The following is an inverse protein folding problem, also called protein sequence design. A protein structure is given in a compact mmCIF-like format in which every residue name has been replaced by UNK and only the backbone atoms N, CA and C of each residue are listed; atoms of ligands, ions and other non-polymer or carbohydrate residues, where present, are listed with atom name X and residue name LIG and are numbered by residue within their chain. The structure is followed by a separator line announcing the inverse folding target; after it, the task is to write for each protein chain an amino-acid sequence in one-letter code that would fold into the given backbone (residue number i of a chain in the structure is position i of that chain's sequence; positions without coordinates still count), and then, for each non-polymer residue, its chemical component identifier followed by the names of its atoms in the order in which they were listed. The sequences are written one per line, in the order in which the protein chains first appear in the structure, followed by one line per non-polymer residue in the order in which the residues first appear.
data_IF_369230075502
#
_entry.id   IF_369230075502
#
_cell.length_a   1.000
_cell.length_b   1.000
_cell.length_c   1.000
_cell.angle_alpha   90.00
_cell.angle_beta   90.00
_cell.angle_gamma   90.00
#
_symmetry.space_group_name_H-M   'P 1'
#
loop_
_entity.id
_entity.type
_entity.pdbx_description
1 polymer ?
#
# COMPACT_ATOMS: atom_id res chain seq x y z
N UNK A 1 36.52 -36.65 19.62
CA UNK A 1 35.40 -37.52 19.21
C UNK A 1 34.61 -36.62 18.30
N UNK A 2 35.03 -37.12 16.81
CA UNK A 2 34.39 -36.24 15.77
C UNK A 2 32.74 -36.21 15.88
N UNK A 3 32.08 -34.93 15.54
CA UNK A 3 31.57 -35.35 13.95
C UNK A 3 30.81 -33.91 13.61
N UNK A 4 30.89 -33.17 13.21
CA UNK A 4 30.31 -32.63 11.92
C UNK A 4 29.00 -33.26 11.07
N UNK A 5 28.10 -32.28 10.81
CA UNK A 5 26.75 -32.49 10.12
C UNK A 5 26.71 -31.60 9.18
N UNK A 6 27.14 -31.90 7.82
CA UNK A 6 26.82 -31.76 6.44
C UNK A 6 25.65 -31.22 6.03
N UNK A 7 25.71 -30.31 4.64
CA UNK A 7 24.84 -29.96 3.78
C UNK A 7 23.77 -30.74 3.47
N UNK A 8 22.47 -30.56 3.27
CA UNK A 8 21.89 -31.51 2.85
C UNK A 8 21.36 -30.63 1.20
N UNK A 9 22.21 -30.09 0.25
CA UNK A 9 21.98 -29.95 -0.97
C UNK A 9 21.05 -30.71 -1.69
N UNK A 10 19.70 -30.56 -1.98
CA UNK A 10 18.73 -31.09 -2.65
C UNK A 10 18.85 -30.53 -4.29
N UNK A 11 19.43 -31.48 -4.89
CA UNK A 11 19.88 -31.45 -6.21
C UNK A 11 18.43 -31.37 -7.08
N UNK A 12 18.70 -30.83 -8.48
CA UNK A 12 17.51 -30.73 -8.97
C UNK A 12 17.15 -32.13 -10.04
N UNK A 13 16.35 -32.33 -9.98
CA UNK A 13 15.86 -34.29 -10.99
C UNK A 13 16.24 -33.09 -12.47
N UNK A 14 16.83 -33.88 -12.69
CA UNK A 14 17.09 -33.98 -13.92
C UNK A 14 16.02 -34.83 -14.73
N UNK A 15 15.49 -34.80 -15.90
CA UNK A 15 14.01 -34.28 -16.50
C UNK A 15 14.89 -35.47 -18.08
N UNK A 16 14.86 -36.82 -17.77
CA UNK A 16 15.15 -37.47 -19.41
C UNK A 16 14.02 -37.65 -20.53
N UNK A 17 14.75 -36.98 -21.35
CA UNK A 17 13.82 -37.22 -22.83
C UNK A 17 14.02 -38.51 -23.26
N UNK A 18 12.53 -39.14 -23.41
CA UNK A 18 12.62 -39.99 -23.83
C UNK A 18 12.37 -40.14 -25.38
N UNK A 19 12.93 -40.30 -26.49
CA UNK A 19 12.35 -40.41 -27.68
C UNK A 19 11.66 -41.91 -28.35
N UNK A 20 10.49 -41.43 -28.70
CA UNK A 20 9.60 -42.66 -29.32
C UNK A 20 10.02 -43.07 -30.62
N UNK A 21 10.24 -44.03 -30.94
CA UNK A 21 10.54 -44.22 -32.17
C UNK A 21 9.10 -45.05 -32.86
N UNK A 22 8.62 -43.98 -34.33
CA UNK A 22 7.87 -44.43 -34.97
C UNK A 22 8.02 -45.64 -35.54
N UNK A 23 6.83 -46.72 -35.30
CA UNK A 23 7.09 -48.02 -36.62
C UNK A 23 6.07 -47.27 -37.48
N UNK A 24 6.50 -47.90 -38.74
CA UNK A 24 5.40 -47.13 -40.19
C UNK A 24 4.98 -48.53 -40.52
N UNK A 25 3.20 -48.49 -40.07
CA UNK A 25 2.66 -49.15 -40.92
C UNK A 25 2.82 -49.40 -42.16
N UNK A 26 3.07 -50.78 -42.78
CA UNK A 26 2.88 -50.68 -44.23
C UNK A 26 1.72 -51.63 -44.83
N UNK A 27 0.98 -50.90 -45.05
CA UNK A 27 -0.74 -51.69 -45.41
C UNK A 27 -0.11 -51.72 -46.51
N UNK A 28 -0.01 -53.00 -47.27
CA UNK A 28 0.18 -53.45 -48.81
C UNK A 28 -1.03 -54.09 -48.88
N UNK A 29 -1.78 -53.62 -49.92
CA UNK A 29 -3.35 -53.96 -50.37
C UNK A 29 -3.08 -55.68 -50.93
N UNK A 30 -3.75 -56.19 -50.48
CA UNK A 30 -3.92 -57.22 -51.21
C UNK A 30 -5.56 -57.72 -51.40
N UNK A 31 -6.05 -57.40 -52.61
CA UNK A 31 -7.24 -58.51 -53.61
C UNK A 31 -7.91 -59.64 -52.73
N UNK A 32 -9.10 -58.89 -52.73
CA UNK A 32 -9.96 -59.65 -53.52
C UNK A 32 -11.15 -61.08 -52.42
N UNK A 33 -12.31 -60.88 -52.86
CA UNK A 33 -13.76 -61.68 -52.61
C UNK A 33 -14.44 -61.54 -51.13
N UNK A 34 -15.93 -61.48 -50.86
CA UNK A 34 -16.24 -61.57 -52.05
C UNK A 34 -17.87 -61.35 -50.78
N UNK A 35 -19.25 -60.98 -51.58
CA UNK A 35 -20.53 -60.67 -50.54
C UNK A 35 -21.05 -59.27 -50.34
N UNK A 36 -21.77 -58.93 -51.52
CA UNK A 36 -23.37 -58.58 -50.93
C UNK A 36 -24.06 -57.66 -49.87
N UNK A 37 -24.58 -56.73 -49.38
CA UNK A 37 -25.55 -55.77 -50.23
C UNK A 37 -26.34 -54.98 -49.41
N UNK A 38 -26.76 -53.95 -50.30
CA UNK A 38 -27.78 -52.67 -49.59
C UNK A 38 -27.33 -51.26 -48.70
N UNK A 39 -27.25 -50.59 -48.96
CA UNK A 39 -28.12 -49.46 -50.00
C UNK A 39 -27.46 -47.67 -49.58
N UNK A 40 -27.41 -46.84 -50.07
CA UNK A 40 -27.73 -45.73 -50.32
C UNK A 40 -27.74 -44.87 -48.82
N UNK A 41 -26.98 -43.91 -48.30
CA UNK A 41 -27.49 -42.28 -47.76
C UNK A 41 -26.08 -41.43 -47.39
N UNK A 42 -24.92 -41.66 -47.23
CA UNK A 42 -24.13 -40.53 -46.71
C UNK A 42 -22.67 -40.53 -47.59
N UNK A 43 -22.66 -40.66 -49.22
CA UNK A 43 -21.91 -39.66 -50.00
C UNK A 43 -21.88 -38.33 -50.39
N UNK A 44 -23.04 -38.03 -50.34
CA UNK A 44 -23.36 -36.76 -50.56
C UNK A 44 -22.97 -35.72 -50.65
N UNK A 45 -22.59 -35.59 -48.95
CA UNK A 45 -22.27 -34.44 -47.90
C UNK A 45 -20.70 -34.21 -48.58
N UNK A 46 -20.00 -35.06 -48.65
CA UNK A 46 -18.63 -35.15 -48.48
C UNK A 46 -18.07 -34.58 -49.85
N UNK A 47 -18.87 -34.73 -50.84
CA UNK A 47 -18.05 -34.82 -52.08
C UNK A 47 -18.52 -33.30 -52.77
N UNK A 48 -19.52 -32.49 -52.28
CA UNK A 48 -20.10 -30.99 -52.15
C UNK A 48 -19.25 -30.26 -51.51
N UNK A 49 -18.21 -30.35 -50.55
CA UNK A 49 -17.65 -29.81 -49.59
C UNK A 49 -15.80 -29.58 -50.32
N UNK A 50 -15.58 -30.30 -51.15
CA UNK A 50 -14.26 -30.83 -52.21
C UNK A 50 -14.60 -29.91 -53.35
N UNK A 51 -15.56 -29.20 -54.08
CA UNK A 51 -15.48 -28.64 -54.77
C UNK A 51 -15.34 -26.91 -55.09
N UNK A 52 -15.51 -26.60 -53.07
CA UNK A 52 -15.14 -25.05 -53.46
C UNK A 52 -13.70 -24.37 -53.07
N UNK A 53 -13.23 -25.18 -53.00
CA UNK A 53 -11.28 -25.26 -52.73
C UNK A 53 -10.97 -25.33 -53.89
N UNK A 54 -11.03 -25.47 -54.86
CA UNK A 54 -10.74 -24.87 -56.43
C UNK A 54 -10.87 -23.31 -56.51
N UNK A 55 -9.64 -22.83 -56.48
CA UNK A 55 -9.49 -21.59 -56.99
C UNK A 55 -9.24 -20.21 -56.19
N UNK A 56 -8.66 -19.96 -54.81
CA UNK A 56 -7.99 -18.95 -55.07
C UNK A 56 -6.56 -18.42 -54.87
N UNK A 57 -6.29 -17.91 -56.27
CA UNK A 57 -5.10 -17.56 -56.36
C UNK A 57 -4.29 -17.31 -55.05
N UNK A 58 -3.82 -18.08 -53.78
CA UNK A 58 -3.66 -17.22 -53.04
C UNK A 58 -2.08 -17.28 -53.11
N UNK A 59 -0.84 -15.96 -51.74
CA UNK A 59 0.06 -16.28 -52.52
C UNK A 59 0.80 -17.61 -52.24
N UNK A 60 1.88 -18.05 -52.82
CA UNK A 60 2.71 -19.47 -53.14
C UNK A 60 3.49 -19.57 -51.61
N UNK A 61 2.68 -19.53 -50.77
CA UNK A 61 3.45 -19.39 -49.47
C UNK A 61 4.23 -20.35 -49.45
N UNK A 62 5.71 -20.24 -48.47
CA UNK A 62 6.58 -21.55 -48.63
C UNK A 62 6.37 -21.96 -47.57
N UNK A 63 6.91 -23.60 -47.79
CA UNK A 63 6.66 -24.50 -46.82
C UNK A 63 7.63 -24.08 -45.64
N UNK A 64 7.90 -23.39 -45.52
CA UNK A 64 8.08 -22.85 -43.84
C UNK A 64 6.99 -22.16 -43.64
N UNK A 65 6.34 -21.42 -43.71
CA UNK A 65 4.49 -20.63 -43.81
C UNK A 65 3.98 -21.16 -43.44
N UNK A 66 3.71 -22.73 -44.27
CA UNK A 66 2.50 -23.65 -44.16
C UNK A 66 2.96 -24.50 -42.69
N UNK A 67 3.96 -24.81 -42.38
CA UNK A 67 4.64 -25.07 -41.39
C UNK A 67 3.91 -24.71 -40.13
N UNK A 68 4.63 -23.16 -40.05
CA UNK A 68 4.41 -22.29 -39.06
C UNK A 68 2.88 -21.93 -38.46
N UNK A 69 2.09 -21.56 -40.20
CA UNK A 69 0.48 -21.50 -39.94
C UNK A 69 0.08 -22.97 -39.28
N UNK A 70 0.06 -24.32 -39.17
CA UNK A 70 -0.31 -25.53 -39.31
C UNK A 70 -0.10 -25.82 -37.63
N UNK A 71 0.86 -25.11 -37.37
CA UNK A 71 1.40 -25.38 -35.84
C UNK A 71 0.64 -24.14 -35.15
N UNK A 72 0.16 -22.65 -35.02
CA UNK A 72 -0.46 -21.98 -34.94
C UNK A 72 -1.68 -22.49 -34.45
N UNK A 73 -2.37 -22.85 -35.89
CA UNK A 73 -3.78 -23.62 -35.93
C UNK A 73 -3.82 -24.45 -34.83
N UNK A 74 -3.00 -25.67 -34.87
CA UNK A 74 -3.18 -26.76 -33.67
C UNK A 74 -2.95 -26.33 -32.44
N UNK A 75 -2.08 -25.21 -31.68
CA UNK A 75 -1.75 -24.89 -29.93
C UNK A 75 -3.45 -23.73 -30.07
N UNK A 76 -3.99 -23.31 -31.23
CA UNK A 76 -5.30 -22.48 -31.17
C UNK A 76 -6.01 -23.32 -31.18
N UNK A 77 -6.23 -24.40 -31.60
CA UNK A 77 -7.47 -25.70 -31.46
C UNK A 77 -7.80 -25.79 -29.86
N UNK A 78 -6.00 -26.29 -29.53
CA UNK A 78 -5.91 -26.57 -28.26
C UNK A 78 -6.23 -25.46 -27.08
N UNK A 79 -6.39 -24.34 -27.62
CA UNK A 79 -6.68 -23.51 -26.47
C UNK A 79 -8.30 -23.41 -26.12
N UNK A 80 -8.88 -23.81 -27.63
CA UNK A 80 -10.36 -23.39 -27.63
C UNK A 80 -11.05 -24.38 -26.99
N UNK A 81 -10.35 -26.22 -27.13
CA UNK A 81 -10.80 -26.80 -26.28
C UNK A 81 -10.69 -26.97 -24.69
N UNK A 82 -9.88 -25.54 -23.78
CA UNK A 82 -9.34 -26.17 -23.17
C UNK A 82 -8.08 -26.72 -22.51
N UNK A 83 -7.68 -27.47 -23.35
CA UNK A 83 -6.21 -28.56 -23.16
C UNK A 83 -5.27 -28.10 -23.03
N UNK A 84 -5.15 -26.27 -22.83
CA UNK A 84 -3.99 -25.53 -22.65
C UNK A 84 -3.79 -24.89 -21.18
N UNK A 85 -3.25 -25.87 -20.29
CA UNK A 85 -3.29 -25.43 -18.86
C UNK A 85 -2.93 -24.23 -18.94
N UNK A 86 -3.58 -23.14 -18.48
CA UNK A 86 -3.54 -21.42 -18.29
C UNK A 86 -2.52 -21.82 -16.53
N UNK A 87 -1.59 -21.56 -17.05
CA UNK A 87 -0.62 -21.48 -15.47
C UNK A 87 -1.53 -20.07 -14.94
N UNK A 88 -1.59 -21.05 -13.80
CA UNK A 88 -1.96 -19.54 -12.64
C UNK A 88 -0.86 -18.77 -12.50
N UNK A 89 -0.79 -18.06 -13.12
CA UNK A 89 0.11 -16.50 -12.51
C UNK A 89 -0.41 -16.33 -11.53
N UNK A 90 0.39 -16.38 -10.29
CA UNK A 90 -0.11 -15.97 -8.90
C UNK A 90 0.36 -14.55 -9.10
N UNK A 91 -0.50 -13.46 -8.70
CA UNK A 91 -0.64 -12.16 -9.06
C UNK A 91 -0.06 -11.43 -7.71
N UNK A 92 1.72 -11.72 -7.70
CA UNK A 92 2.34 -11.02 -6.17
C UNK A 92 1.81 -9.67 -6.25
N UNK A 93 0.43 -9.18 -5.69
CA UNK A 93 0.16 -7.84 -5.63
C UNK A 93 0.53 -7.72 -4.29
N UNK A 94 1.30 -6.90 -3.80
CA UNK A 94 1.71 -6.67 -2.23
C UNK A 94 0.61 -5.97 -1.77
N UNK A 95 -0.40 -6.44 -0.92
CA UNK A 95 -0.90 -5.76 0.01
C UNK A 95 -0.37 -5.32 1.29
N UNK A 96 0.06 -4.02 1.00
CA UNK A 96 0.55 -3.47 2.16
C UNK A 96 -0.28 -3.51 3.38
N UNK A 97 0.26 -4.22 4.73
CA UNK A 97 -0.75 -4.56 5.83
C UNK A 97 -1.07 -2.92 6.08
N UNK A 98 -2.16 -2.17 6.07
CA UNK A 98 -2.74 -1.15 6.52
C UNK A 98 -2.35 -1.24 7.82
N UNK A 99 -2.27 -1.63 8.70
CA UNK A 99 -2.18 -1.57 9.98
C UNK A 99 -1.13 -0.97 10.49
N UNK A 100 0.19 -1.39 9.92
CA UNK A 100 1.47 -0.88 10.53
C UNK A 100 2.03 0.48 9.76
N UNK A 101 1.31 1.17 8.72
CA UNK A 101 1.84 2.10 8.30
C UNK A 101 0.99 3.35 8.69
N UNK A 102 -0.12 3.13 9.01
CA UNK A 102 -1.22 4.45 9.81
C UNK A 102 -0.75 4.38 10.98
N UNK A 103 -0.26 3.52 11.87
CA UNK A 103 0.07 3.60 13.47
C UNK A 103 1.56 3.88 13.21
N UNK A 104 2.70 3.57 12.72
CA UNK A 104 3.76 4.32 12.53
C UNK A 104 3.79 5.61 12.02
N UNK A 105 3.19 6.18 11.14
CA UNK A 105 3.01 7.25 10.75
C UNK A 105 2.56 8.37 11.62
N UNK A 106 1.53 7.89 12.02
CA UNK A 106 0.99 8.89 13.24
C UNK A 106 1.76 8.80 14.68
N UNK A 107 2.22 7.95 14.36
CA UNK A 107 3.30 8.45 16.02
C UNK A 107 4.28 9.20 15.16
N UNK A 108 5.01 8.95 14.30
CA UNK A 108 5.81 10.18 13.68
C UNK A 108 5.52 11.55 13.98
N UNK A 109 4.29 11.75 13.51
CA UNK A 109 3.34 12.68 13.28
C UNK A 109 3.19 13.36 14.75
N UNK A 110 3.01 12.90 15.80
CA UNK A 110 3.14 12.63 17.29
C UNK A 110 3.97 13.12 17.50
N UNK A 111 4.96 12.99 17.00
CA UNK A 111 6.29 12.99 17.80
C UNK A 111 6.63 14.62 17.33
N UNK A 112 7.07 14.49 16.00
CA UNK A 112 7.29 16.03 15.10
C UNK A 112 6.09 17.52 16.23
N UNK A 113 5.08 16.75 16.03
CA UNK A 113 3.98 17.93 17.16
C UNK A 113 4.68 18.13 17.98
N UNK A 114 4.96 17.03 19.18
CA UNK A 114 5.46 17.19 20.64
C UNK A 114 6.65 18.42 20.28
N UNK A 115 7.56 18.07 19.62
CA UNK A 115 8.68 18.75 19.48
C UNK A 115 8.55 20.54 19.19
N UNK A 116 7.64 20.84 17.86
CA UNK A 116 6.92 21.75 17.87
C UNK A 116 6.30 22.61 18.81
N UNK A 117 5.61 22.09 19.91
CA UNK A 117 5.31 22.43 21.14
C UNK A 117 5.99 22.99 22.19
N UNK A 118 7.07 22.01 22.40
CA UNK A 118 7.98 21.88 23.21
C UNK A 118 8.93 23.32 22.86
N UNK A 119 9.64 23.69 21.44
CA UNK A 119 10.26 24.96 21.17
C UNK A 119 8.99 26.11 21.36
N UNK A 120 7.56 25.36 20.84
CA UNK A 120 7.32 27.09 20.94
C UNK A 120 6.70 27.51 22.62
N UNK A 121 6.63 26.59 23.29
CA UNK A 121 6.46 26.89 24.71
C UNK A 121 7.61 27.28 25.56
N UNK A 122 8.62 26.70 25.46
CA UNK A 122 10.08 27.17 25.63
C UNK A 122 10.12 28.42 25.70
N UNK A 123 10.18 29.03 24.10
CA UNK A 123 10.24 30.39 24.06
C UNK A 123 8.85 31.52 24.22
N UNK A 124 7.90 30.84 24.50
CA UNK A 124 6.25 31.85 25.11
C UNK A 124 6.98 31.72 26.78
N UNK A 125 7.49 30.80 27.48
CA UNK A 125 7.78 30.90 28.67
C UNK A 125 8.75 32.12 28.86
N UNK A 126 9.94 31.76 28.23
CA UNK A 126 11.19 33.25 27.88
C UNK A 126 10.65 33.94 27.87
N UNK A 127 9.87 34.80 27.10
CA UNK A 127 9.08 36.04 26.73
C UNK A 127 8.34 36.44 27.94
N UNK A 128 7.37 35.34 28.24
CA UNK A 128 6.29 35.52 29.48
C UNK A 128 6.86 35.99 30.84
N UNK A 129 8.44 35.17 30.98
CA UNK A 129 9.42 35.91 32.32
C UNK A 129 10.10 36.83 31.99
N UNK A 130 10.65 37.55 30.77
CA UNK A 130 11.43 38.56 30.52
C UNK A 130 10.64 39.49 30.89
N UNK A 131 9.10 40.00 30.43
CA UNK A 131 8.08 40.76 30.33
C UNK A 131 7.64 40.80 31.78
N UNK A 132 7.47 39.46 32.74
CA UNK A 132 6.57 39.63 33.68
C UNK A 132 7.88 39.66 35.29
N UNK A 133 9.32 39.87 34.31
CA UNK A 133 10.56 41.08 35.43
C UNK A 133 10.02 42.85 35.91
N UNK A 134 9.32 42.79 34.94
CA UNK A 134 8.86 44.50 35.07
C UNK A 134 8.01 44.30 35.47
N UNK A 135 6.36 43.86 35.92
CA UNK A 135 5.21 44.13 36.49
C UNK A 135 4.72 43.23 36.57
N UNK A 136 4.88 42.63 38.41
CA UNK A 136 4.32 41.64 38.86
C UNK A 136 3.03 41.51 38.98
N UNK A 137 1.79 40.98 38.06
CA UNK A 137 0.87 41.06 38.75
C UNK A 137 -0.28 39.45 38.23
N UNK A 138 0.61 37.87 37.85
CA UNK A 138 -0.53 36.54 38.23
C UNK A 138 0.51 35.62 38.78
N UNK A 139 0.24 35.29 39.47
CA UNK A 139 1.14 33.94 40.56
C UNK A 139 0.23 32.67 39.68
N UNK A 140 -0.31 32.98 39.00
CA UNK A 140 -1.32 31.71 38.56
C UNK A 140 0.22 30.67 37.63
N UNK A 141 1.19 31.01 36.97
CA UNK A 141 2.27 30.06 36.11
C UNK A 141 3.46 29.98 37.01
N UNK A 142 3.21 29.11 38.41
CA UNK A 142 4.83 28.76 38.69
C UNK A 142 5.76 28.33 37.92
N UNK A 143 6.77 28.69 37.45
CA UNK A 143 8.01 28.41 37.18
C UNK A 143 8.39 27.12 36.85
N UNK A 144 8.38 26.05 38.29
CA UNK A 144 8.58 24.94 38.15
C UNK A 144 7.62 23.90 37.81
N UNK A 145 6.49 24.25 37.81
CA UNK A 145 5.48 23.25 37.11
C UNK A 145 5.30 23.66 35.43
N UNK A 146 5.86 24.80 34.51
CA UNK A 146 6.16 25.51 33.69
C UNK A 146 7.14 24.11 33.06
N UNK A 147 8.19 24.27 33.85
CA UNK A 147 9.34 23.55 34.08
C UNK A 147 9.23 21.87 33.58
N UNK A 148 8.20 21.06 34.47
CA UNK A 148 8.10 20.16 34.48
C UNK A 148 6.98 19.40 33.32
N UNK A 149 6.22 20.31 33.21
CA UNK A 149 5.28 20.78 31.64
C UNK A 149 6.22 20.28 30.25
N UNK A 150 7.02 21.18 30.57
CA UNK A 150 8.19 21.03 29.31
C UNK A 150 8.90 19.42 29.23
N UNK A 151 9.61 19.39 30.32
CA UNK A 151 10.26 17.53 30.80
C UNK A 151 9.11 16.38 30.06
N UNK A 152 7.67 16.94 30.17
CA UNK A 152 6.76 15.51 30.03
C UNK A 152 6.29 15.71 28.33
N UNK A 153 6.80 16.88 28.04
CA UNK A 153 6.90 17.08 26.68
C UNK A 153 7.85 16.05 26.00
N UNK A 154 9.35 16.51 26.15
CA UNK A 154 10.25 16.14 26.02
C UNK A 154 10.48 14.86 26.28
N UNK A 155 10.16 14.46 27.35
CA UNK A 155 10.52 12.86 27.70
C UNK A 155 8.71 12.06 27.33
N UNK A 156 7.73 12.80 26.08
CA UNK A 156 6.87 12.09 25.18
C UNK A 156 5.61 11.08 26.46
N UNK A 157 5.62 11.73 27.65
CA UNK A 157 5.05 11.20 28.88
C UNK A 157 3.44 11.66 28.65
N UNK A 158 2.94 12.67 27.90
CA UNK A 158 1.54 13.42 27.96
C UNK A 158 1.48 12.61 26.71
N UNK A 159 -0.14 11.97 27.04
CA UNK A 159 -1.16 11.29 26.03
C UNK A 159 -1.04 11.79 24.76
N UNK A 160 -1.10 11.27 23.48
CA UNK A 160 -1.46 12.42 22.33
C UNK A 160 -2.53 12.77 21.74
N UNK A 161 -3.67 12.59 22.41
CA UNK A 161 -4.67 13.30 22.48
C UNK A 161 -4.18 14.59 22.41
N UNK A 162 -3.77 14.55 23.91
CA UNK A 162 -3.67 16.10 24.50
C UNK A 162 -2.35 16.90 24.18
N UNK A 163 -1.42 15.87 22.72
CA UNK A 163 -0.45 16.51 22.51
C UNK A 163 -1.04 16.82 20.92
N UNK A 164 -2.34 16.48 20.57
CA UNK A 164 -3.20 17.13 19.23
C UNK A 164 -3.97 18.35 19.44
N UNK A 165 -4.13 18.42 21.00
CA UNK A 165 -4.98 19.36 21.04
C UNK A 165 -4.07 20.52 21.65
N UNK A 166 -2.82 20.68 22.07
CA UNK A 166 -1.77 21.66 22.03
C UNK A 166 -1.32 21.67 20.97
N UNK A 167 -1.08 21.28 19.89
CA UNK A 167 -1.07 21.37 18.48
C UNK A 167 -1.81 22.41 17.61
N UNK A 168 -3.12 22.24 18.00
CA UNK A 168 -4.36 22.83 17.31
C UNK A 168 -4.40 24.37 17.81
N UNK A 169 -4.04 24.11 19.34
CA UNK A 169 -3.79 25.73 20.34
C UNK A 169 -2.90 26.33 19.37
N UNK A 170 -1.74 26.10 19.02
CA UNK A 170 -0.46 26.61 18.57
C UNK A 170 -0.87 26.92 17.23
N UNK A 171 -1.79 25.77 16.57
CA UNK A 171 -1.88 26.52 15.03
C UNK A 171 -2.73 27.61 14.54
N UNK A 172 -3.97 27.11 15.92
CA UNK A 172 -4.64 28.39 15.52
C UNK A 172 -4.48 30.09 16.09
N UNK A 173 -3.34 29.85 16.82
CA UNK A 173 -2.33 31.41 17.54
C UNK A 173 -1.32 31.86 16.58
N UNK A 174 -0.96 30.71 15.90
CA UNK A 174 -0.19 31.37 14.28
C UNK A 174 -1.24 32.02 13.23
N UNK A 175 -2.63 31.42 13.07
CA UNK A 175 -3.51 32.03 12.56
C UNK A 175 -4.08 33.19 12.73
N UNK A 176 -3.96 33.44 13.79
CA UNK A 176 -4.66 34.39 15.02
C UNK A 176 -5.59 34.39 15.03
N UNK A 177 -6.51 33.39 14.74
CA UNK A 177 -7.97 32.84 15.20
C UNK A 177 -8.22 33.29 16.69
N UNK A 178 -8.34 34.16 17.20
CA UNK A 178 -8.68 34.31 18.46
C UNK A 178 -10.29 33.98 18.71
N UNK A 179 -11.44 33.87 18.12
CA UNK A 179 -12.33 33.44 18.37
C UNK A 179 -12.21 31.47 18.66
N UNK A 180 -11.90 31.03 17.57
CA UNK A 180 -11.65 29.47 17.70
C UNK A 180 -10.77 28.90 18.41
N UNK A 181 -9.74 29.79 19.20
CA UNK A 181 -9.02 29.87 20.31
C UNK A 181 -9.51 29.29 21.38
N UNK A 182 -10.18 30.42 21.33
CA UNK A 182 -10.97 30.76 22.93
C UNK A 182 -12.12 29.55 23.24
N UNK A 183 -12.51 28.79 21.73
CA UNK A 183 -13.09 27.76 22.18
C UNK A 183 -12.46 26.51 22.76
N UNK A 184 -11.12 26.38 21.36
CA UNK A 184 -10.64 24.94 21.63
C UNK A 184 -9.71 25.19 23.09
N UNK A 185 -9.68 26.08 23.64
CA UNK A 185 -8.94 26.32 25.16
C UNK A 185 -9.97 25.90 26.25
N UNK A 186 -11.01 26.22 25.66
CA UNK A 186 -12.46 25.73 26.71
C UNK A 186 -12.04 24.15 26.90
N UNK A 187 -12.16 23.59 25.13
CA UNK A 187 -12.11 22.24 25.28
C UNK A 187 -11.34 21.27 25.62
N UNK A 188 -9.96 21.82 25.36
CA UNK A 188 -8.71 21.24 25.92
C UNK A 188 -8.71 21.28 27.78
N UNK A 189 -9.08 22.71 28.07
CA UNK A 189 -9.35 22.03 29.66
C UNK A 189 -10.25 20.89 29.92
N UNK A 190 -10.98 20.86 29.32
CA UNK A 190 -12.15 19.49 30.08
C UNK A 190 -12.13 18.28 28.88
N UNK A 191 -11.23 18.27 27.99
CA UNK A 191 -10.79 16.86 27.30
C UNK A 191 -9.34 16.78 27.97
N UNK A 192 -8.63 17.25 28.66
CA UNK A 192 -6.89 17.06 28.80
C UNK A 192 -7.10 15.66 30.04
N UNK A 193 -5.92 14.76 29.06
CA UNK A 193 -5.49 13.71 30.24
C UNK A 193 -4.33 14.49 31.10
N UNK A 194 -4.00 15.60 30.86
CA UNK A 194 -3.22 16.10 31.61
C UNK A 194 -3.32 16.25 33.81
N UNK A 195 -2.49 16.64 34.21
CA UNK A 195 -2.43 16.78 35.63
C UNK A 195 -3.30 18.37 35.04
N UNK A 196 -4.32 18.34 35.94
CA UNK A 196 -4.71 20.13 36.14
C UNK A 196 -3.63 21.39 36.46
N UNK A 197 -2.52 20.80 36.76
CA UNK A 197 -1.68 21.82 37.00
C UNK A 197 -1.09 22.14 36.32
N UNK A 198 -0.95 21.23 35.39
CA UNK A 198 0.28 21.33 33.69
C UNK A 198 -1.07 21.73 32.86
N UNK A 199 -2.33 21.60 33.01
CA UNK A 199 -3.25 22.14 31.43
C UNK A 199 -3.61 23.44 31.88
N UNK A 200 -3.42 23.90 33.33
CA UNK A 200 -3.69 25.23 33.64
C UNK A 200 -2.67 26.18 33.12
N UNK A 201 -1.20 25.66 33.59
CA UNK A 201 0.18 26.16 33.18
C UNK A 201 -0.17 26.50 31.59
N UNK A 202 -0.29 25.86 30.54
CA UNK A 202 -0.56 25.81 29.44
C UNK A 202 -1.51 26.91 28.89
N UNK A 203 -2.66 26.14 29.77
CA UNK A 203 -3.91 27.29 29.40
C UNK A 203 -3.43 28.60 30.07
N UNK A 204 -2.87 29.31 30.61
CA UNK A 204 -2.39 30.30 30.92
C UNK A 204 -1.27 30.93 29.77
N UNK A 205 -0.24 30.28 29.42
CA UNK A 205 0.54 30.63 28.42
C UNK A 205 0.06 30.94 27.14
N UNK A 206 -1.36 30.40 27.04
CA UNK A 206 -1.65 30.59 25.69
C UNK A 206 -2.78 31.57 25.96
N UNK A 207 -3.31 31.92 27.54
CA UNK A 207 -4.37 33.15 27.71
C UNK A 207 -3.45 34.03 27.16
N UNK A 208 -2.25 34.28 27.83
CA UNK A 208 -1.41 35.57 27.78
C UNK A 208 -0.87 35.83 26.27
N UNK A 209 -0.79 35.12 25.53
CA UNK A 209 -0.58 35.17 24.26
C UNK A 209 -1.93 36.20 23.54
N UNK A 210 -3.03 35.91 24.13
CA UNK A 210 -4.38 36.58 23.35
C UNK A 210 -4.35 37.44 24.13
N UNK A 211 -4.18 37.87 25.08
CA UNK A 211 -4.30 39.45 26.13
C UNK A 211 -2.94 40.20 25.82
N UNK A 212 -1.92 40.03 25.58
CA UNK A 212 -0.25 40.67 25.38
C UNK A 212 0.05 40.69 24.29
N UNK A 213 0.35 39.52 24.27
CA UNK A 213 1.01 39.65 22.49
C UNK A 213 -0.14 39.80 20.91
N UNK A 214 -1.24 39.16 21.30
CA UNK A 214 -1.86 39.56 19.83
C UNK A 214 -2.45 40.48 19.37
N UNK A 215 -2.87 41.53 20.90
CA UNK A 215 -3.94 42.58 20.35
C UNK A 215 -2.77 43.48 20.28
N UNK A 216 -1.29 43.55 20.84
CA UNK A 216 -0.42 44.04 20.73
C UNK A 216 0.21 44.65 18.80
N UNK A 217 0.24 43.60 18.28
CA UNK A 217 0.34 43.26 16.59
C UNK A 217 -0.25 43.86 15.96
N UNK A 218 -1.82 43.78 16.25
CA UNK A 218 -2.88 44.08 15.22
C UNK A 218 -2.90 45.80 15.33
N UNK A 219 -2.11 46.05 16.25
CA UNK A 219 -2.26 47.90 15.94
C UNK A 219 -0.96 48.56 15.04
N UNK A 220 -0.74 47.97 14.29
CA UNK A 220 -0.04 48.59 13.21
C UNK A 220 -0.31 48.61 11.84
#
# INVERSE_FOLDING_TARGET
SFESAEEEYQGQTKRKRIRRKKQKSSVQISSNLHGEQTDLGMQETVVRDNLQLQQTDGPKISKNEKRKMKKKRQKEKKRAAGLVTKTTSVDFTYQPDKNNKEEAAGLKDISEKADSILDFLQATQQIYFADKKSECRDAAVNSATVQELLQCLEFRTISSSDVTHLHRLKSLLLLQDIERLKDALKQFQEQSMMSADHAKVATSLFHYWITDILPVKNRK
#
